data_IF_151038605997
#
_entry.id   IF_151038605997
#
_cell.length_a   1.000
_cell.length_b   1.000
_cell.length_c   1.000
_cell.angle_alpha   90.00
_cell.angle_beta   90.00
_cell.angle_gamma   90.00
#
_symmetry.space_group_name_H-M   'P 1'
#
loop_
_entity.id
_entity.type
_entity.pdbx_description
1 polymer ?
#
# COMPACT_ATOMS: atom_id res chain seq x y z
N UNK A 1 -4.24 1.11 -20.16
CA UNK A 1 -2.97 0.65 -20.04
C UNK A 1 -2.77 0.23 -21.52
N UNK A 2 -1.05 0.49 -21.89
CA UNK A 2 -0.77 0.57 -23.23
C UNK A 2 -0.85 -0.60 -23.88
N UNK A 3 -0.07 -1.19 -25.30
CA UNK A 3 -0.09 -2.00 -25.76
C UNK A 3 0.97 -2.79 -24.99
N UNK A 4 1.66 -2.77 -24.18
CA UNK A 4 2.85 -2.94 -24.01
C UNK A 4 2.65 -4.39 -22.66
N UNK A 5 1.26 -4.63 -22.27
CA UNK A 5 0.82 -5.90 -21.67
C UNK A 5 0.08 -7.32 -22.67
N UNK A 6 0.48 -9.00 -22.28
CA UNK A 6 0.03 -9.65 -23.09
C UNK A 6 -1.98 -9.22 -22.82
N UNK A 7 -2.38 -10.07 -23.59
CA UNK A 7 -3.73 -10.05 -23.47
C UNK A 7 -4.53 -11.17 -22.27
N UNK A 8 -3.42 -12.00 -21.63
CA UNK A 8 -3.50 -12.43 -19.97
C UNK A 8 -3.59 -12.03 -18.97
N UNK A 9 -2.27 -10.85 -19.11
CA UNK A 9 -1.62 -10.02 -18.03
C UNK A 9 -2.69 -8.56 -18.02
N UNK A 10 -3.25 -8.50 -19.42
CA UNK A 10 -4.07 -7.44 -18.31
C UNK A 10 -5.41 -7.93 -18.05
N UNK A 11 -6.07 -8.86 -18.54
CA UNK A 11 -7.16 -9.33 -17.90
C UNK A 11 -6.88 -10.11 -16.59
N UNK A 12 -5.68 -10.52 -16.58
CA UNK A 12 -5.07 -10.53 -14.60
C UNK A 12 -5.26 -8.99 -14.15
N UNK A 13 -4.76 -8.23 -14.61
CA UNK A 13 -4.95 -7.07 -13.81
C UNK A 13 -6.02 -6.48 -13.97
N UNK A 14 -6.73 -6.20 -15.14
CA UNK A 14 -7.97 -5.82 -14.77
C UNK A 14 -8.72 -6.65 -13.34
N UNK A 15 -8.85 -8.03 -13.67
CA UNK A 15 -9.60 -8.80 -12.59
C UNK A 15 -9.06 -8.39 -11.00
N UNK A 16 -7.80 -8.10 -10.91
CA UNK A 16 -7.49 -7.91 -9.28
C UNK A 16 -7.79 -6.71 -9.25
N UNK A 17 -7.71 -5.69 -9.84
CA UNK A 17 -8.33 -4.21 -9.65
C UNK A 17 -9.66 -3.86 -9.87
N UNK A 18 -10.55 -4.86 -10.12
CA UNK A 18 -11.83 -4.90 -10.09
C UNK A 18 -12.73 -4.73 -8.86
N UNK A 19 -13.02 -3.21 -8.16
CA UNK A 19 -14.04 -3.14 -7.23
C UNK A 19 -14.88 -3.89 -6.54
N UNK A 20 -15.02 -4.58 -7.04
CA UNK A 20 -16.10 -5.87 -7.34
C UNK A 20 -15.19 -7.12 -5.85
N UNK A 21 -14.08 -6.97 -6.14
CA UNK A 21 -13.26 -8.16 -5.58
C UNK A 21 -13.33 -7.76 -3.92
N UNK A 22 -13.52 -9.01 -3.46
CA UNK A 22 -13.33 -8.78 -1.74
C UNK A 22 -12.05 -9.51 -1.41
N UNK A 23 -11.74 -9.63 -0.37
CA UNK A 23 -10.18 -9.88 0.10
C UNK A 23 -10.17 -11.57 0.16
N UNK A 24 -11.05 -11.94 0.16
CA UNK A 24 -11.12 -13.70 0.25
C UNK A 24 -11.60 -14.24 -1.44
N UNK A 25 -11.86 -13.46 -2.22
CA UNK A 25 -11.68 -13.80 -3.73
C UNK A 25 -10.27 -13.52 -3.91
N UNK A 26 -9.44 -12.86 -3.78
CA UNK A 26 -8.20 -12.63 -3.70
C UNK A 26 -7.16 -13.79 -3.19
N UNK A 27 -7.75 -14.64 -2.32
CA UNK A 27 -7.03 -15.86 -1.87
C UNK A 27 -5.47 -15.39 -1.29
N UNK A 28 -4.86 -14.17 -0.68
CA UNK A 28 -3.97 -14.20 -0.43
C UNK A 28 -2.97 -14.80 0.04
N UNK A 29 -3.28 -15.77 0.86
CA UNK A 29 -2.87 -17.25 1.65
C UNK A 29 -2.73 -18.51 0.69
N UNK A 30 -3.51 -18.54 -0.46
CA UNK A 30 -2.69 -19.92 -1.44
C UNK A 30 -1.41 -19.76 -1.79
N UNK A 31 -1.24 -21.11 -1.26
CA UNK A 31 0.03 -21.87 -1.26
C UNK A 31 0.56 -21.59 -2.42
N UNK A 32 -0.14 -21.91 -3.79
CA UNK A 32 0.37 -22.41 -5.53
C UNK A 32 0.62 -21.14 -5.52
N UNK A 33 0.34 -19.79 -5.54
CA UNK A 33 0.79 -18.08 -5.64
C UNK A 33 0.92 -17.32 -4.37
N UNK A 34 1.40 -17.49 -3.50
CA UNK A 34 1.73 -16.76 -2.40
C UNK A 34 1.86 -15.37 -2.76
N UNK A 35 2.59 -15.37 -3.63
CA UNK A 35 3.97 -14.22 -3.95
C UNK A 35 3.86 -13.61 -5.62
N UNK A 36 2.59 -13.81 -5.61
CA UNK A 36 1.80 -13.51 -7.08
C UNK A 36 1.87 -11.86 -7.45
N UNK A 37 2.03 -11.22 -8.04
CA UNK A 37 2.37 -9.91 -7.93
C UNK A 37 1.04 -9.09 -8.31
N UNK A 38 -0.02 -9.92 -8.64
CA UNK A 38 -1.36 -9.34 -9.10
C UNK A 38 -2.81 -9.47 -7.82
N UNK A 39 -1.56 -10.27 -7.02
CA UNK A 39 -2.07 -10.12 -5.34
C UNK A 39 -1.44 -8.97 -4.27
N UNK A 40 -0.33 -8.39 -4.74
CA UNK A 40 0.26 -7.64 -3.93
C UNK A 40 -0.55 -6.40 -4.48
N UNK A 41 -0.51 -5.97 -5.74
CA UNK A 41 -1.21 -5.06 -6.57
C UNK A 41 -2.46 -4.90 -5.95
N UNK A 42 -3.45 -6.06 -6.00
CA UNK A 42 -4.92 -5.73 -5.38
C UNK A 42 -4.92 -5.63 -4.04
N UNK A 43 -3.94 -5.72 -3.09
CA UNK A 43 -3.76 -5.30 -1.97
C UNK A 43 -3.47 -3.66 -2.09
N UNK A 44 -2.62 -2.97 -2.61
CA UNK A 44 -2.64 -1.80 -2.57
C UNK A 44 -3.55 -0.96 -3.14
N UNK A 45 -4.58 -1.39 -4.02
CA UNK A 45 -5.89 -1.16 -4.74
C UNK A 45 -6.78 -0.84 -3.84
N UNK A 46 -6.78 -2.33 -2.80
CA UNK A 46 -7.69 -2.44 -1.74
C UNK A 46 -7.22 -0.79 -0.72
N UNK A 47 -6.65 -0.64 -0.23
CA UNK A 47 -6.09 0.35 0.08
C UNK A 47 -6.45 2.01 -0.12
N UNK A 48 -6.12 1.72 -1.69
CA UNK A 48 -6.55 3.19 -1.95
C UNK A 48 -7.97 3.31 -2.12
N UNK A 49 -9.12 2.19 -2.19
CA UNK A 49 -10.53 2.26 -2.47
C UNK A 49 -10.77 2.43 -0.81
N UNK A 50 -10.28 1.77 -0.07
CA UNK A 50 -11.04 1.77 1.26
C UNK A 50 -11.21 3.13 1.92
N UNK A 51 -12.30 2.85 2.48
CA UNK A 51 -12.88 4.44 3.50
C UNK A 51 -13.14 4.24 4.58
N UNK A 52 -11.99 3.30 5.17
CA UNK A 52 -12.13 3.15 6.88
C UNK A 52 -10.94 3.46 7.04
N UNK A 53 -10.47 4.22 8.08
CA UNK A 53 -9.51 3.88 9.22
C UNK A 53 -8.39 3.01 8.66
N UNK A 54 -6.71 3.62 8.38
CA UNK A 54 -5.64 2.75 7.95
C UNK A 54 -5.47 1.48 8.75
N UNK A 55 -5.61 1.92 10.25
CA UNK A 55 -5.75 0.45 11.15
C UNK A 55 -6.75 -0.61 10.80
N UNK A 56 -8.10 0.00 10.59
CA UNK A 56 -8.63 -1.17 9.89
C UNK A 56 -9.05 -1.65 8.40
N UNK A 57 -8.36 -0.84 7.63
CA UNK A 57 -8.21 -1.58 6.18
C UNK A 57 -7.20 -2.77 6.79
N UNK A 58 -5.82 -2.01 6.78
CA UNK A 58 -4.57 -2.79 7.08
C UNK A 58 -4.57 -4.00 7.77
N UNK A 59 -5.47 -3.50 9.27
CA UNK A 59 -5.52 -5.22 9.66
C UNK A 59 -6.83 -6.05 8.73
N UNK A 60 -7.91 -5.46 8.33
CA UNK A 60 -8.52 -6.65 7.92
C UNK A 60 -7.51 -7.74 6.65
N UNK A 61 -6.66 -7.15 5.80
CA UNK A 61 -5.69 -7.41 4.76
C UNK A 61 -4.86 -8.39 4.97
N UNK A 62 -4.08 -7.57 6.51
CA UNK A 62 -3.06 -8.94 7.26
C UNK A 62 -3.64 -9.83 7.46
N UNK A 63 -4.65 -9.90 7.93
CA UNK A 63 -5.53 -11.38 8.76
C UNK A 63 -5.49 -12.14 7.81
N UNK A 64 -5.88 -11.81 6.52
CA UNK A 64 -5.91 -12.90 4.95
C UNK A 64 -4.54 -13.71 4.91
N UNK A 65 -3.58 -13.66 5.63
CA UNK A 65 -2.11 -14.37 5.47
C UNK A 65 -1.41 -14.21 4.12
N UNK A 66 -1.00 -14.99 3.61
CA UNK A 66 0.30 -15.19 2.66
C UNK A 66 1.38 -14.38 2.73
N UNK A 67 1.55 -13.60 1.71
CA UNK A 67 2.53 -12.49 1.95
C UNK A 67 2.50 -11.27 2.53
N UNK A 68 1.86 -11.54 3.76
CA UNK A 68 1.37 -10.35 4.27
C UNK A 68 2.36 -9.27 4.76
N UNK A 69 3.53 -9.11 4.92
CA UNK A 69 4.09 -8.08 4.84
C UNK A 69 4.22 -6.77 3.43
N UNK A 70 4.21 -7.91 2.38
CA UNK A 70 4.41 -7.22 1.61
C UNK A 70 2.83 -6.72 0.79
N UNK A 71 1.64 -7.53 0.99
CA UNK A 71 0.96 -7.42 0.92
C UNK A 71 0.46 -5.77 1.65
N UNK A 72 0.50 -6.08 3.08
CA UNK A 72 1.02 -4.85 3.90
C UNK A 72 1.59 -3.38 3.60
N UNK A 73 2.39 -3.45 3.17
CA UNK A 73 3.47 -2.74 2.81
C UNK A 73 2.67 -2.13 1.50
N UNK A 74 2.15 -2.54 0.88
CA UNK A 74 1.65 -1.83 -0.52
C UNK A 74 0.26 -1.47 -0.62
N UNK A 75 -0.36 -1.55 0.29
CA UNK A 75 -1.70 -1.75 0.99
C UNK A 75 -1.42 -0.29 1.56
N UNK A 76 -0.54 -0.12 2.68
CA UNK A 76 -0.59 1.04 3.41
C UNK A 76 0.31 2.26 2.33
N UNK A 77 1.23 1.65 1.31
CA UNK A 77 1.93 2.72 0.44
C UNK A 77 0.63 4.05 0.24
N UNK A 78 -0.15 3.01 -0.84
CA UNK A 78 -1.19 3.11 -1.41
C UNK A 78 -2.62 4.31 -0.89
N UNK A 79 -2.92 3.68 0.46
CA UNK A 79 -3.56 4.46 1.57
C UNK A 79 -2.97 6.03 1.75
N UNK A 80 -1.48 5.69 1.84
CA UNK A 80 -1.09 7.16 2.69
C UNK A 80 -0.64 7.61 1.48
N UNK A 81 -0.64 7.30 0.58
CA UNK A 81 -0.60 8.35 -0.73
C UNK A 81 -1.78 8.94 -1.30
N UNK A 82 -3.07 8.30 -0.44
CA UNK A 82 -4.12 9.22 -1.38
C UNK A 82 -4.66 10.10 0.40
N UNK A 83 -4.96 9.43 1.84
CA UNK A 83 -5.00 10.04 3.02
C UNK A 83 -4.20 10.95 3.28
N UNK A 84 -2.76 10.58 3.06
CA UNK A 84 -1.84 11.96 3.81
C UNK A 84 -1.18 11.17 5.11
N UNK A 85 0.13 11.47 5.56
CA UNK A 85 0.70 10.95 7.06
C UNK A 85 -0.17 11.38 8.15
N UNK A 86 -0.92 11.71 8.16
CA UNK A 86 -1.79 12.32 9.87
C UNK A 86 -3.01 11.37 9.30
N UNK A 87 -3.23 10.43 8.44
CA UNK A 87 -3.92 9.66 8.64
C UNK A 87 -3.60 8.00 9.59
N UNK A 88 -2.66 7.74 9.57
CA UNK A 88 -2.07 6.87 10.03
C UNK A 88 -2.35 6.94 11.66
N UNK A 89 -2.17 5.85 11.97
CA UNK A 89 -2.36 5.57 13.89
C UNK A 89 -0.91 6.40 14.78
N UNK A 90 -1.19 7.25 15.27
CA UNK A 90 0.10 7.86 15.90
C UNK A 90 0.57 6.67 16.55
N UNK A 91 -0.27 6.24 17.60
CA UNK A 91 0.71 4.74 18.41
C UNK A 91 1.69 4.05 17.19
N UNK A 92 1.12 3.91 16.37
CA UNK A 92 1.78 2.82 15.34
C UNK A 92 3.26 3.47 14.69
N UNK A 93 3.33 5.23 14.53
CA UNK A 93 4.20 5.78 14.28
C UNK A 93 5.00 5.84 15.42
N UNK A 94 4.79 6.18 16.26
CA UNK A 94 5.74 6.10 17.65
C UNK A 94 6.09 4.78 17.83
N UNK A 95 5.60 3.79 17.77
CA UNK A 95 6.38 2.62 18.02
C UNK A 95 6.95 1.81 16.88
N UNK A 96 7.05 2.22 16.02
CA UNK A 96 7.88 2.27 14.65
C UNK A 96 9.16 2.19 14.65
N UNK A 97 10.18 1.32 14.54
CA UNK A 97 11.76 1.00 14.79
C UNK A 97 11.97 1.62 13.71
N UNK A 98 13.38 2.32 14.45
CA UNK A 98 14.03 3.19 13.71
C UNK A 98 13.19 4.49 12.60
N UNK A 99 12.24 4.76 13.37
CA UNK A 99 11.45 6.09 12.87
C UNK A 99 12.25 7.49 12.55
N UNK A 100 12.90 8.04 13.71
CA UNK A 100 14.04 8.73 13.19
C UNK A 100 14.77 8.64 12.31
N UNK A 101 15.63 8.01 11.62
CA UNK A 101 16.42 7.24 10.37
C UNK A 101 15.26 7.28 9.54
N UNK A 102 14.06 6.98 9.24
CA UNK A 102 12.98 6.27 7.98
C UNK A 102 13.12 7.85 7.71
N UNK A 103 12.58 8.85 8.73
CA UNK A 103 12.16 9.97 8.90
C UNK A 103 12.90 11.12 7.75
N UNK A 104 13.93 11.18 8.29
CA UNK A 104 15.38 11.77 7.09
C UNK A 104 15.63 11.12 5.89
N UNK A 105 15.02 9.47 5.72
CA UNK A 105 15.46 9.15 4.28
C UNK A 105 13.73 10.18 3.72
N UNK A 106 12.65 10.01 3.96
CA UNK A 106 11.54 10.81 3.54
C UNK A 106 12.05 11.79 3.36
N UNK A 107 12.40 12.66 4.16
CA UNK A 107 12.38 14.49 4.32
C UNK A 107 13.84 14.42 3.07
N UNK A 108 15.17 13.53 3.06
CA UNK A 108 15.69 13.89 1.89
C UNK A 108 15.56 13.76 0.77
N UNK A 109 14.38 12.58 0.30
CA UNK A 109 14.50 12.05 -0.82
C UNK A 109 13.09 12.88 -1.09
N UNK A 110 11.83 13.47 -0.34
CA UNK A 110 11.30 14.49 -0.77
C UNK A 110 11.76 15.58 -1.25
N UNK A 111 13.16 16.35 -0.72
CA UNK A 111 14.39 17.55 -1.17
C UNK A 111 14.74 17.32 -2.42
N UNK A 112 15.27 16.40 -2.69
CA UNK A 112 15.56 16.12 -3.76
C UNK A 112 14.68 15.83 -4.75
N UNK A 113 13.26 15.54 -5.05
CA UNK A 113 12.54 15.59 -5.71
C UNK A 113 11.27 17.15 -5.63
N UNK A 114 12.28 17.79 -4.66
CA UNK A 114 11.76 19.04 -5.28
C UNK A 114 10.04 19.25 -4.28
N UNK A 115 9.71 18.50 -3.54
CA UNK A 115 8.22 18.39 -2.95
C UNK A 115 8.17 19.13 -1.50
N UNK A 116 9.51 18.97 -0.93
CA UNK A 116 9.69 20.20 0.26
C UNK A 116 10.72 21.28 -0.03
N UNK A 117 9.99 22.55 -0.07
CA UNK A 117 11.29 23.90 0.09
C UNK A 117 11.18 23.94 1.47
N UNK A 118 12.39 24.59 1.96
CA UNK A 118 13.20 24.95 2.99
C UNK A 118 11.85 25.70 3.95
N UNK A 119 10.95 26.17 3.03
CA UNK A 119 9.71 27.18 4.00
C UNK A 119 9.04 26.41 4.94
N UNK A 120 9.08 24.93 5.04
CA UNK A 120 8.14 23.80 5.46
C UNK A 120 8.89 23.26 6.55
N UNK A 121 10.16 23.55 6.87
CA UNK A 121 10.72 22.70 7.87
C UNK A 121 10.84 23.50 9.26
N UNK A 122 10.20 24.98 9.25
CA UNK A 122 10.40 25.41 10.32
C UNK A 122 8.55 26.07 10.98
N UNK A 123 7.75 25.05 10.96
CA UNK A 123 6.57 25.10 11.27
C UNK A 123 5.69 23.74 12.07
#
# INVERSE_FOLDING_TARGET
LGDNLSGEHRELFVWHIDPSRTLQDLKLDDPTSIGFTYKCLASGFYGLRSKRSFQQTLNDLIRCGGDADTNGAVCGTMYGARYGYKALPAEWLRAMPFKKWFDQKIISCLTHMNFITAELIDT
#
